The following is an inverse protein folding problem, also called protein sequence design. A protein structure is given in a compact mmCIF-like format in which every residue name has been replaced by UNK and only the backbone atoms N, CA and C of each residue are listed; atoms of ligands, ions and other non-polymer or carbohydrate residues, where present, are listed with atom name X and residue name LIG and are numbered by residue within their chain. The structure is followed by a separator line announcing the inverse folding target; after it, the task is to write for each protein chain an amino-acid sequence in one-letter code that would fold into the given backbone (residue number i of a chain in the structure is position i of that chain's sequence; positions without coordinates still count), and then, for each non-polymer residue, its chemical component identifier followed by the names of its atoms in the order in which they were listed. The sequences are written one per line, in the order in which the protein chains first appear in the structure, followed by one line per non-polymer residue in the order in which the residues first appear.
data_IF_913149890949
#
_entry.id   IF_913149890949
#
_cell.length_a   1.000
_cell.length_b   1.000
_cell.length_c   1.000
_cell.angle_alpha   90.00
_cell.angle_beta   90.00
_cell.angle_gamma   90.00
#
_symmetry.space_group_name_H-M   'P 1'
#
loop_
_entity.id
_entity.type
_entity.pdbx_description
1 polymer ?
#
# COMPACT_ATOMS: atom_id res chain seq x y z
N UNK A 1 -16.14 -58.41 38.11
CA UNK A 1 -16.43 -58.23 36.54
C UNK A 1 -16.56 -56.88 36.16
N UNK A 2 -15.18 -56.15 36.04
CA UNK A 2 -15.02 -55.00 35.45
C UNK A 2 -14.93 -54.82 34.07
N UNK A 3 -15.66 -53.53 33.88
CA UNK A 3 -15.78 -53.00 32.18
C UNK A 3 -14.24 -52.99 31.51
N UNK A 4 -13.94 -53.64 30.51
CA UNK A 4 -13.07 -53.52 29.40
C UNK A 4 -13.47 -52.03 29.06
N UNK A 5 -11.70 -51.42 28.98
CA UNK A 5 -11.91 -49.86 28.59
C UNK A 5 -11.48 -50.34 27.22
N UNK A 6 -12.49 -49.68 26.04
CA UNK A 6 -12.07 -49.56 24.55
C UNK A 6 -11.88 -48.14 24.62
N UNK A 7 -10.27 -48.12 24.71
CA UNK A 7 -9.69 -47.53 24.02
C UNK A 7 -9.53 -47.01 22.27
N UNK A 8 -10.06 -45.96 22.10
CA UNK A 8 -10.26 -45.88 20.54
C UNK A 8 -9.07 -45.40 19.86
N UNK A 9 -8.47 -45.81 18.51
CA UNK A 9 -7.55 -45.59 17.75
C UNK A 9 -7.34 -44.18 17.17
N UNK A 10 -6.81 -43.68 18.01
CA UNK A 10 -6.26 -41.98 17.37
C UNK A 10 -5.77 -42.31 16.65
N UNK A 11 -4.86 -43.28 15.41
CA UNK A 11 -3.36 -42.93 14.60
C UNK A 11 -4.65 -42.91 13.26
N UNK A 12 -5.80 -42.94 13.40
CA UNK A 12 -6.13 -43.54 11.43
C UNK A 12 -6.80 -41.79 11.05
N UNK A 13 -7.36 -41.17 11.59
CA UNK A 13 -7.85 -39.79 11.20
C UNK A 13 -6.66 -39.05 10.94
N UNK A 14 -5.84 -39.22 11.90
CA UNK A 14 -4.66 -38.00 11.75
C UNK A 14 -4.02 -38.01 10.32
N UNK A 15 -3.71 -39.33 10.16
CA UNK A 15 -3.05 -39.76 8.54
C UNK A 15 -4.29 -39.53 7.56
N UNK A 16 -5.07 -39.40 7.98
CA UNK A 16 -6.34 -39.23 6.75
C UNK A 16 -6.14 -37.52 6.64
N UNK A 17 -6.17 -36.68 7.52
CA UNK A 17 -6.08 -35.30 7.70
C UNK A 17 -4.90 -34.68 7.01
N UNK A 18 -3.61 -35.66 7.63
CA UNK A 18 -2.53 -35.01 6.47
C UNK A 18 -2.44 -35.22 5.24
N UNK A 19 -3.26 -36.75 4.98
CA UNK A 19 -3.63 -36.71 3.56
C UNK A 19 -4.39 -35.54 2.78
N UNK A 20 -5.39 -35.30 3.08
CA UNK A 20 -6.08 -34.45 2.38
C UNK A 20 -5.39 -33.01 2.68
N UNK A 21 -5.02 -32.62 3.30
CA UNK A 21 -3.75 -31.35 3.64
C UNK A 21 -2.87 -31.46 2.65
N UNK A 22 -2.52 -32.31 2.19
CA UNK A 22 -1.88 -32.39 1.08
C UNK A 22 -1.78 -32.50 -0.32
N UNK A 23 -3.64 -33.35 -0.19
CA UNK A 23 -4.33 -32.94 -1.69
C UNK A 23 -4.50 -31.53 -2.37
N UNK A 24 -4.74 -30.92 -0.84
CA UNK A 24 -5.46 -29.74 -0.89
C UNK A 24 -4.25 -28.47 -1.16
N UNK A 25 -3.24 -28.64 -0.63
CA UNK A 25 -1.81 -27.66 -0.78
C UNK A 25 -1.20 -28.30 -2.18
N UNK A 26 -1.33 -29.05 -2.61
CA UNK A 26 -0.65 -30.07 -3.61
C UNK A 26 -0.57 -29.19 -5.45
N UNK A 27 -1.57 -28.31 -5.88
CA UNK A 27 -1.92 -27.25 -6.64
C UNK A 27 -1.48 -26.19 -6.45
N UNK A 28 -0.88 -25.76 -4.88
CA UNK A 28 -0.30 -24.40 -4.49
C UNK A 28 1.72 -24.34 -4.64
N UNK A 29 2.23 -25.78 -4.32
CA UNK A 29 2.76 -26.03 -4.16
C UNK A 29 4.19 -26.14 -5.50
N UNK A 30 3.99 -26.07 -6.46
CA UNK A 30 4.50 -26.19 -7.58
C UNK A 30 5.33 -24.99 -7.91
N UNK A 31 4.80 -23.85 -7.81
CA UNK A 31 5.23 -22.67 -7.83
C UNK A 31 6.02 -21.49 -6.52
N UNK A 32 5.82 -21.98 -5.64
CA UNK A 32 5.65 -21.38 -4.05
C UNK A 32 7.05 -21.53 -3.68
N UNK A 33 7.94 -22.34 -4.15
CA UNK A 33 9.58 -22.68 -3.52
C UNK A 33 10.37 -21.70 -4.15
N UNK A 34 10.01 -21.15 -5.26
CA UNK A 34 11.20 -20.26 -5.28
C UNK A 34 11.16 -18.59 -4.54
N UNK A 35 9.79 -18.14 -4.94
CA UNK A 35 9.11 -17.23 -3.78
C UNK A 35 9.96 -17.36 -2.26
N UNK A 36 9.33 -18.66 -1.89
CA UNK A 36 9.53 -18.55 -0.41
C UNK A 36 11.00 -18.59 -0.28
N UNK A 37 11.89 -19.35 -0.99
CA UNK A 37 13.41 -19.17 -0.58
C UNK A 37 14.12 -18.05 -1.11
N UNK A 38 13.56 -17.39 -1.30
CA UNK A 38 14.16 -15.92 -1.91
C UNK A 38 13.63 -14.92 -0.31
N UNK A 39 12.55 -15.06 -0.03
CA UNK A 39 12.01 -14.83 1.36
C UNK A 39 12.65 -14.99 2.31
N UNK A 40 12.85 -16.19 2.25
CA UNK A 40 14.09 -16.69 3.42
C UNK A 40 15.50 -16.25 3.52
N UNK A 41 16.00 -15.86 2.13
CA UNK A 41 16.91 -15.47 1.94
C UNK A 41 17.47 -13.75 2.20
N UNK A 42 16.05 -13.27 2.02
CA UNK A 42 15.78 -11.46 2.25
C UNK A 42 15.71 -11.18 3.82
N UNK A 43 15.03 -12.23 4.72
CA UNK A 43 14.73 -12.05 6.01
C UNK A 43 16.15 -12.37 6.32
N UNK A 44 17.03 -13.28 6.04
CA UNK A 44 18.25 -13.52 7.13
C UNK A 44 19.39 -12.11 6.60
N UNK A 45 19.33 -11.86 5.17
CA UNK A 45 20.06 -10.78 5.07
C UNK A 45 19.71 -9.61 5.49
N UNK A 46 18.08 -9.20 5.81
CA UNK A 46 17.96 -8.38 6.91
C UNK A 46 18.15 -8.09 8.46
N UNK A 47 18.32 -9.59 8.74
CA UNK A 47 18.81 -9.85 9.99
C UNK A 47 20.38 -9.85 10.37
N UNK A 48 20.69 -9.85 9.50
CA UNK A 48 22.76 -9.90 9.43
C UNK A 48 22.97 -8.11 9.53
N UNK A 49 22.05 -7.43 8.63
CA UNK A 49 22.03 -6.28 8.88
C UNK A 49 21.73 -5.29 10.40
N UNK A 50 20.52 -6.08 10.93
CA UNK A 50 19.98 -5.67 12.20
C UNK A 50 21.20 -5.71 13.32
N UNK A 51 21.84 -6.77 13.21
CA UNK A 51 22.81 -7.25 14.29
C UNK A 51 23.79 -6.57 13.95
N UNK A 52 24.79 -6.25 12.73
CA UNK A 52 25.72 -5.70 12.53
C UNK A 52 25.82 -3.83 13.08
N UNK A 53 24.15 -3.25 13.07
CA UNK A 53 24.30 -1.89 12.75
C UNK A 53 23.27 -1.62 13.96
N UNK A 54 23.12 -2.19 14.99
CA UNK A 54 22.57 -2.31 16.40
C UNK A 54 23.49 -1.71 17.53
N UNK A 55 23.38 -0.23 18.03
CA UNK A 55 24.40 0.51 18.69
C UNK A 55 23.07 0.81 20.13
N UNK A 56 23.63 -0.06 21.05
CA UNK A 56 23.20 0.25 22.50
C UNK A 56 24.18 1.64 23.28
N UNK A 57 23.01 2.61 23.17
CA UNK A 57 23.55 3.88 23.89
C UNK A 57 23.40 3.99 25.05
N UNK A 58 23.38 5.22 25.69
CA UNK A 58 22.80 5.64 27.37
C UNK A 58 21.06 5.67 27.23
N UNK A 59 20.65 6.06 26.29
CA UNK A 59 19.01 6.39 26.18
C UNK A 59 18.22 5.30 25.08
N UNK A 60 18.94 4.44 24.69
CA UNK A 60 18.28 3.15 23.78
C UNK A 60 19.13 3.09 23.08
N UNK A 61 18.30 1.97 22.08
CA UNK A 61 19.15 1.26 21.12
C UNK A 61 18.60 1.66 19.85
N UNK A 62 19.75 2.12 19.23
CA UNK A 62 19.96 2.31 17.62
C UNK A 62 20.48 1.61 16.76
N UNK A 63 19.46 1.42 15.36
CA UNK A 63 19.69 0.55 14.96
C UNK A 63 19.70 1.62 13.04
N UNK A 64 20.24 0.93 12.12
CA UNK A 64 20.07 1.30 10.85
C UNK A 64 18.94 0.22 10.06
N UNK A 65 18.19 1.41 9.77
CA UNK A 65 16.68 1.05 9.07
C UNK A 65 17.31 -0.05 7.79
N UNK A 66 16.76 -1.30 7.81
CA UNK A 66 17.08 -2.42 6.81
C UNK A 66 16.77 -2.08 5.23
N UNK A 67 16.90 -0.75 4.74
CA UNK A 67 16.26 -0.71 3.32
C UNK A 67 17.13 -1.51 2.07
N UNK A 68 16.23 -1.69 1.32
CA UNK A 68 16.63 -2.48 0.37
C UNK A 68 17.73 -1.40 -0.56
N UNK A 69 18.70 -2.06 -1.10
CA UNK A 69 20.06 -1.79 -1.62
C UNK A 69 19.71 -1.07 -2.74
N UNK A 70 18.77 -1.87 -3.63
CA UNK A 70 18.54 -1.73 -5.07
C UNK A 70 16.91 -1.36 -5.18
N UNK A 71 16.47 -0.11 -5.05
CA UNK A 71 15.31 0.30 -5.55
C UNK A 71 14.93 0.45 -6.90
N UNK A 72 13.98 -0.39 -7.27
CA UNK A 72 13.93 -0.29 -9.13
C UNK A 72 13.48 1.01 -8.89
N UNK A 73 13.89 1.57 -10.24
CA UNK A 73 13.06 2.52 -10.84
C UNK A 73 11.55 2.58 -11.51
N UNK A 74 10.55 2.93 -10.16
CA UNK A 74 9.50 2.79 -10.21
C UNK A 74 8.84 3.56 -11.32
N UNK A 75 8.32 3.11 -12.73
CA UNK A 75 7.57 3.69 -13.60
C UNK A 75 6.94 5.00 -13.06
N UNK A 76 6.54 6.41 -14.03
CA UNK A 76 5.63 7.23 -13.62
C UNK A 76 4.18 6.63 -13.66
N UNK A 77 3.13 7.17 -12.32
CA UNK A 77 1.87 6.86 -12.72
C UNK A 77 1.34 7.59 -13.52
N UNK A 78 1.57 8.55 -14.43
CA UNK A 78 0.46 8.97 -15.22
C UNK A 78 -0.84 8.97 -16.11
N UNK A 79 -0.46 7.55 -16.29
CA UNK A 79 -1.28 7.11 -17.53
C UNK A 79 -2.82 6.41 -16.13
N UNK A 80 -2.19 6.42 -14.91
CA UNK A 80 -3.68 6.21 -13.97
C UNK A 80 -3.74 7.73 -13.60
N UNK A 81 -2.85 8.29 -13.32
CA UNK A 81 -3.17 9.95 -12.75
C UNK A 81 -4.44 10.14 -13.86
N UNK A 82 -3.97 10.54 -15.24
CA UNK A 82 -4.56 10.89 -16.73
C UNK A 82 -6.21 10.07 -16.28
N UNK A 83 -6.42 8.74 -15.84
CA UNK A 83 -7.91 8.13 -15.90
C UNK A 83 -8.41 8.48 -14.63
N UNK A 84 -7.56 8.62 -13.92
CA UNK A 84 -8.50 9.10 -12.35
C UNK A 84 -8.79 10.72 -12.98
N UNK A 85 -8.47 11.80 -13.25
CA UNK A 85 -8.51 13.20 -13.80
C UNK A 85 -9.61 13.35 -14.73
N UNK A 86 -10.23 12.14 -15.41
CA UNK A 86 -11.03 12.25 -16.69
C UNK A 86 -12.46 11.55 -15.52
N UNK A 87 -12.02 10.62 -15.07
CA UNK A 87 -13.25 10.58 -14.73
C UNK A 87 -13.75 11.77 -13.61
N UNK A 88 -12.87 12.07 -12.65
CA UNK A 88 -13.36 13.31 -11.27
C UNK A 88 -13.85 14.05 -12.66
N UNK A 89 -13.61 14.34 -13.70
CA UNK A 89 -14.00 15.69 -14.45
C UNK A 89 -15.74 15.37 -15.47
N UNK A 90 -15.77 13.98 -15.72
CA UNK A 90 -16.58 13.35 -16.06
C UNK A 90 -17.86 13.64 -15.05
N UNK A 91 -17.48 13.52 -13.84
CA UNK A 91 -18.30 13.87 -12.39
C UNK A 91 -18.89 14.82 -12.49
N UNK A 92 -17.81 15.91 -12.40
CA UNK A 92 -17.47 17.64 -12.04
C UNK A 92 -18.82 17.80 -13.28
N UNK A 93 -18.38 17.75 -14.57
CA UNK A 93 -19.38 18.33 -15.35
C UNK A 93 -21.10 18.03 -15.03
N UNK A 94 -21.24 17.51 -14.44
CA UNK A 94 -22.68 17.46 -13.84
C UNK A 94 -22.67 18.35 -12.97
N UNK A 95 -22.46 18.82 -12.42
CA UNK A 95 -22.39 19.96 -11.49
C UNK A 95 -21.65 21.44 -11.77
N UNK A 96 -22.20 22.20 -12.34
CA UNK A 96 -21.77 23.67 -13.24
C UNK A 96 -21.41 24.37 -11.74
N UNK A 97 -21.91 24.48 -10.71
CA UNK A 97 -21.86 25.44 -10.03
C UNK A 97 -20.71 24.95 -8.85
N UNK A 98 -20.32 23.49 -8.78
CA UNK A 98 -19.22 22.75 -8.37
C UNK A 98 -17.67 22.97 -9.12
N UNK A 99 -17.95 22.89 -10.53
CA UNK A 99 -16.85 23.09 -11.37
C UNK A 99 -16.41 24.77 -11.41
N UNK A 100 -17.21 25.88 -10.76
CA UNK A 100 -17.36 27.32 -10.84
C UNK A 100 -16.25 27.14 -9.22
N UNK A 101 -16.39 26.71 -8.51
CA UNK A 101 -16.08 27.16 -7.26
C UNK A 101 -14.63 26.48 -7.17
N UNK A 102 -14.48 25.16 -7.73
CA UNK A 102 -13.24 24.26 -8.00
C UNK A 102 -12.11 25.07 -8.74
N UNK A 103 -12.46 26.00 -10.09
CA UNK A 103 -11.60 26.89 -10.95
C UNK A 103 -11.38 28.22 -9.93
N UNK A 104 -12.47 28.55 -9.01
CA UNK A 104 -12.19 29.66 -8.10
C UNK A 104 -10.67 29.40 -7.23
N UNK A 105 -10.99 27.86 -6.70
CA UNK A 105 -9.66 27.66 -6.07
C UNK A 105 -8.55 27.35 -6.60
N UNK A 106 -8.57 26.78 -7.91
CA UNK A 106 -7.40 26.66 -8.49
C UNK A 106 -6.80 28.34 -8.80
N UNK A 107 -7.55 29.13 -9.51
CA UNK A 107 -7.29 30.49 -9.53
C UNK A 107 -6.52 31.40 -8.23
N UNK A 108 -6.96 30.73 -7.20
CA UNK A 108 -6.23 31.68 -5.92
C UNK A 108 -5.46 30.86 -5.26
N UNK A 109 -5.18 29.77 -5.43
CA UNK A 109 -4.08 29.08 -5.26
C UNK A 109 -2.77 29.05 -6.47
N UNK A 110 -3.32 29.82 -7.67
CA UNK A 110 -1.98 29.97 -8.04
C UNK A 110 -2.03 31.86 -8.12
N UNK A 111 -2.83 32.65 -7.81
CA UNK A 111 -2.33 33.54 -7.57
C UNK A 111 -1.30 33.74 -5.86
N UNK A 112 -1.68 32.75 -5.06
CA UNK A 112 -1.54 32.96 -3.74
C UNK A 112 0.45 32.03 -3.96
N UNK A 113 0.65 31.71 -5.33
CA UNK A 113 2.11 30.97 -5.41
C UNK A 113 2.35 29.74 -4.91
N UNK A 114 1.49 28.68 -4.77
CA UNK A 114 0.86 27.34 -4.00
C UNK A 114 0.72 26.60 -5.25
N UNK A 115 0.37 26.94 -6.25
CA UNK A 115 0.10 25.71 -7.37
C UNK A 115 1.05 26.96 -8.81
N UNK A 116 1.96 26.43 -9.77
CA UNK A 116 2.57 26.82 -10.48
C UNK A 116 1.95 25.54 -12.04
N UNK A 117 2.16 26.16 -13.16
CA UNK A 117 2.60 25.92 -14.57
C UNK A 117 3.55 25.35 -14.48
N UNK A 118 3.37 23.73 -15.04
CA UNK A 118 4.75 22.75 -15.43
C UNK A 118 4.86 23.18 -16.82
N UNK A 119 5.68 23.43 -17.19
CA UNK A 119 6.21 23.57 -18.48
C UNK A 119 6.32 21.81 -19.35
N UNK A 120 5.55 21.70 -19.98
CA UNK A 120 5.49 20.23 -20.83
C UNK A 120 6.41 19.76 -21.51
N UNK A 121 7.87 21.12 -21.61
CA UNK A 121 9.10 20.66 -22.97
C UNK A 121 9.98 20.75 -21.59
N UNK A 122 10.02 20.80 -20.05
CA UNK A 122 11.21 20.54 -19.49
C UNK A 122 11.42 19.47 -18.91
N UNK A 123 11.77 18.05 -19.32
CA UNK A 123 12.29 17.16 -18.16
C UNK A 123 11.67 17.41 -17.00
N UNK A 124 11.89 16.76 -16.17
CA UNK A 124 11.81 16.92 -14.58
C UNK A 124 13.03 16.68 -14.37
N UNK A 125 13.74 17.59 -13.22
CA UNK A 125 15.06 17.19 -12.59
C UNK A 125 14.96 15.50 -12.38
N UNK A 126 16.59 14.88 -12.44
CA UNK A 126 16.52 13.16 -12.19
C UNK A 126 15.57 12.61 -10.87
N UNK A 127 14.88 13.38 -10.07
CA UNK A 127 13.63 12.79 -9.64
C UNK A 127 12.50 12.01 -10.13
N UNK A 128 12.07 10.95 -9.45
CA UNK A 128 10.94 10.63 -9.98
C UNK A 128 9.48 11.51 -9.91
N UNK A 129 9.06 11.42 -11.24
CA UNK A 129 7.51 12.20 -11.18
C UNK A 129 6.65 11.51 -10.33
N UNK A 130 5.57 11.88 -9.40
CA UNK A 130 4.80 11.32 -9.02
C UNK A 130 3.07 12.50 -9.28
N UNK A 131 2.53 11.73 -10.09
CA UNK A 131 1.14 12.59 -9.65
C UNK A 131 0.44 12.41 -9.16
N UNK A 132 -0.34 13.36 -8.13
CA UNK A 132 -1.29 13.12 -7.08
C UNK A 132 -2.78 13.43 -7.81
N UNK A 133 -3.61 12.50 -7.31
CA UNK A 133 -4.98 12.10 -7.62
C UNK A 133 -5.68 13.68 -7.36
N UNK A 134 -6.37 14.46 -7.49
CA UNK A 134 -6.66 15.48 -7.16
C UNK A 134 -8.31 15.04 -6.86
N UNK A 135 -8.93 14.69 -5.70
CA UNK A 135 -10.31 15.13 -5.34
C UNK A 135 -10.77 16.31 -4.08
N UNK A 136 -12.04 16.82 -4.57
CA UNK A 136 -12.53 18.15 -4.30
C UNK A 136 -13.43 17.41 -3.09
N UNK A 137 -13.00 18.03 -2.09
CA UNK A 137 -13.71 17.15 -0.25
C UNK A 137 -14.68 18.73 0.05
N UNK A 138 -16.32 18.32 -0.10
CA UNK A 138 -16.98 19.59 -0.08
C UNK A 138 -17.33 19.34 1.86
N UNK A 139 -17.08 20.23 2.28
CA UNK A 139 -17.76 20.33 3.53
C UNK A 139 -19.14 21.09 3.55
N UNK A 140 -20.06 19.81 4.17
CA UNK A 140 -21.50 20.02 3.81
C UNK A 140 -21.52 21.35 4.90
N UNK A 141 -22.80 22.11 4.39
CA UNK A 141 -23.00 23.66 5.46
C UNK A 141 -23.17 23.13 6.38
N UNK A 142 -23.01 23.44 7.26
CA UNK A 142 -23.53 23.83 9.12
C UNK A 142 -24.40 24.72 8.63
N UNK A 143 -25.56 24.43 8.89
CA UNK A 143 -26.76 25.06 9.12
C UNK A 143 -26.73 25.85 10.10
N UNK A 144 -26.16 26.36 10.10
CA UNK A 144 -26.11 27.67 11.45
C UNK A 144 -27.35 27.86 11.90
N UNK A 145 -27.65 27.48 12.86
CA UNK A 145 -29.19 27.34 13.76
C UNK A 145 -29.29 29.25 13.15
N UNK A 146 -29.55 29.78 12.60
CA UNK A 146 -30.43 31.16 12.65
C UNK A 146 -31.58 30.80 14.31
N UNK A 147 -31.08 30.91 14.93
CA UNK A 147 -32.33 30.87 16.33
C UNK A 147 -31.90 31.75 18.07
N UNK A 148 -32.10 33.30 17.24
CA UNK A 148 -32.45 33.58 18.80
C UNK A 148 -31.74 34.32 19.62
#
# INVERSE_FOLDING_TARGET
MIHEDDEPPEDDDKSKWEKYYQLETAGIHEYGNSEKEEKDRLIRKSGDILNRTVERRSDGYYVRLPWKDAHMLLLDNYSTAIRCLENIWCSMQKDQNLLQRYDAVFQEQILLNILEDVPKSKPPPERRIHYLPHQAVMTPRNQQQSSV
#
